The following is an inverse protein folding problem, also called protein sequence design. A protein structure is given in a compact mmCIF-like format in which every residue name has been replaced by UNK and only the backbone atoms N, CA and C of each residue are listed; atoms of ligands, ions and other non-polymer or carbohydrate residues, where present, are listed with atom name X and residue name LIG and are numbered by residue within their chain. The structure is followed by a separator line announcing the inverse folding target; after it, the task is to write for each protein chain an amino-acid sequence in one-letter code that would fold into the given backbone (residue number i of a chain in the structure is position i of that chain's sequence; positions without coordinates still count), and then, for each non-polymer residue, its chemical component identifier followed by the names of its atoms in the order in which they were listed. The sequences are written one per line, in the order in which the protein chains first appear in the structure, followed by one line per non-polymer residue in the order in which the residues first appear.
data_IF_767759920752
#
_entry.id   IF_767759920752
#
_cell.length_a   1.000
_cell.length_b   1.000
_cell.length_c   1.000
_cell.angle_alpha   90.00
_cell.angle_beta   90.00
_cell.angle_gamma   90.00
#
_symmetry.space_group_name_H-M   'P 1'
#
loop_
_entity.id
_entity.type
_entity.pdbx_description
1 polymer ?
#
# COMPACT_ATOMS: atom_id res chain seq x y z
N UNK A 1 -53.02 -0.86 39.30
CA UNK A 1 -51.91 -1.91 38.52
C UNK A 1 -51.76 -1.81 37.40
N UNK A 2 -52.72 -1.16 36.39
CA UNK A 2 -52.32 -1.36 34.78
C UNK A 2 -51.09 -0.26 34.36
N UNK A 3 -51.48 0.82 34.64
CA UNK A 3 -50.45 2.20 34.57
C UNK A 3 -49.15 2.04 34.92
N UNK A 4 -48.84 1.40 36.28
CA UNK A 4 -47.60 0.78 36.59
C UNK A 4 -46.80 -0.03 35.56
N UNK A 5 -47.65 -0.82 35.10
CA UNK A 5 -47.19 -1.92 33.68
C UNK A 5 -46.96 -1.00 32.68
N UNK A 6 -47.77 -0.22 32.10
CA UNK A 6 -47.60 0.86 31.22
C UNK A 6 -46.48 1.57 30.99
N UNK A 7 -46.39 2.18 32.56
CA UNK A 7 -45.23 3.11 32.48
C UNK A 7 -43.31 2.23 32.23
N UNK A 8 -43.56 1.36 33.13
CA UNK A 8 -42.72 -0.13 32.74
C UNK A 8 -42.36 -0.35 31.52
N UNK A 9 -43.29 -0.17 30.80
CA UNK A 9 -43.34 -0.83 29.17
C UNK A 9 -42.78 0.06 28.41
N UNK A 10 -43.10 1.62 28.96
CA UNK A 10 -42.32 2.57 27.80
C UNK A 10 -41.09 2.95 28.13
N UNK A 11 -40.71 2.59 29.58
CA UNK A 11 -39.54 2.72 30.11
C UNK A 11 -38.62 1.77 29.26
N UNK A 12 -39.43 0.67 29.30
CA UNK A 12 -38.20 -0.21 28.78
C UNK A 12 -38.08 0.41 26.97
N UNK A 13 -39.20 0.44 26.52
CA UNK A 13 -39.31 1.13 24.85
C UNK A 13 -38.51 2.33 24.73
N UNK A 14 -38.01 2.97 25.67
CA UNK A 14 -37.45 4.09 25.62
C UNK A 14 -35.77 3.98 26.07
N UNK A 15 -35.45 3.29 26.86
CA UNK A 15 -34.83 2.38 27.28
C UNK A 15 -33.67 1.41 25.81
N UNK A 16 -35.11 0.91 25.14
CA UNK A 16 -34.31 0.00 23.78
C UNK A 16 -34.04 1.19 22.56
N UNK A 17 -34.51 2.36 22.72
CA UNK A 17 -34.56 3.66 21.60
C UNK A 17 -33.23 4.18 21.47
N UNK A 18 -32.70 4.09 23.09
CA UNK A 18 -31.81 5.28 23.02
C UNK A 18 -30.43 4.17 22.73
N UNK A 19 -30.28 2.70 23.56
CA UNK A 19 -29.26 1.73 22.48
C UNK A 19 -29.45 1.61 21.38
N UNK A 20 -30.32 1.99 20.74
CA UNK A 20 -29.92 1.79 19.05
C UNK A 20 -29.76 3.08 18.32
N UNK A 21 -29.01 4.24 18.92
CA UNK A 21 -28.31 5.22 18.66
C UNK A 21 -27.17 4.95 18.74
N UNK A 22 -26.56 4.01 17.73
CA UNK A 22 -25.38 3.94 17.73
C UNK A 22 -24.62 4.92 16.66
N UNK A 23 -23.49 5.49 17.35
CA UNK A 23 -22.55 6.70 17.16
C UNK A 23 -22.74 6.75 15.78
N UNK A 24 -22.96 5.80 15.08
CA UNK A 24 -22.32 5.92 13.83
C UNK A 24 -22.61 6.94 12.67
N UNK A 25 -23.83 7.70 12.74
CA UNK A 25 -24.67 8.53 12.08
C UNK A 25 -23.10 9.64 12.06
N UNK A 26 -21.46 9.38 12.49
CA UNK A 26 -20.60 10.38 12.60
C UNK A 26 -19.49 9.57 11.57
N UNK A 27 -19.61 8.28 11.36
CA UNK A 27 -18.77 7.74 10.73
C UNK A 27 -18.81 7.95 9.28
N UNK A 28 -19.75 8.54 9.09
CA UNK A 28 -19.55 9.29 7.74
C UNK A 28 -19.46 10.51 7.35
N UNK A 29 -18.76 11.23 8.63
CA UNK A 29 -18.13 12.49 8.69
C UNK A 29 -16.79 12.41 7.47
N UNK A 30 -16.93 13.80 6.59
CA UNK A 30 -15.72 14.37 6.73
C UNK A 30 -14.62 14.23 7.33
N UNK A 31 -14.79 14.49 8.31
CA UNK A 31 -14.06 15.12 9.40
C UNK A 31 -13.46 13.99 10.87
N UNK A 32 -14.34 12.90 10.46
CA UNK A 32 -14.12 11.46 10.50
C UNK A 32 -12.67 10.57 10.96
N UNK A 33 -11.99 10.67 11.76
CA UNK A 33 -10.14 10.39 11.35
C UNK A 33 -9.90 8.71 12.82
N UNK A 34 -11.32 8.63 13.75
CA UNK A 34 -10.89 7.50 14.57
C UNK A 34 -11.24 5.90 14.28
N UNK A 35 -10.54 5.63 13.58
CA UNK A 35 -10.52 4.14 12.82
C UNK A 35 -10.93 3.40 14.23
N UNK A 36 -11.51 2.42 13.72
CA UNK A 36 -11.53 0.85 14.69
C UNK A 36 -10.03 0.06 14.23
N UNK A 37 -9.17 0.49 13.44
CA UNK A 37 -7.73 -0.21 13.07
C UNK A 37 -6.67 1.24 14.14
N UNK A 38 -7.07 1.59 14.42
CA UNK A 38 -6.40 3.15 14.72
C UNK A 38 -5.06 2.07 15.98
N UNK A 39 -3.83 2.92 15.88
CA UNK A 39 -2.43 1.67 16.05
C UNK A 39 -2.50 0.46 15.64
N UNK A 40 -3.13 0.41 14.42
CA UNK A 40 -2.40 -1.04 14.31
C UNK A 40 -1.11 -0.59 13.41
N UNK A 41 -0.39 -0.28 12.79
CA UNK A 41 0.40 0.10 12.58
C UNK A 41 0.95 -1.07 11.72
N UNK A 42 -0.05 -1.37 10.08
CA UNK A 42 0.08 -2.24 9.42
C UNK A 42 1.75 -2.48 9.14
N UNK A 43 1.72 -1.48 8.11
CA UNK A 43 2.89 -1.29 7.66
C UNK A 43 4.21 -1.75 8.30
N UNK A 44 4.60 -1.24 9.69
CA UNK A 44 5.75 -1.38 10.68
C UNK A 44 5.63 -3.06 11.30
N UNK A 45 4.08 -3.48 11.49
CA UNK A 45 4.05 -4.98 11.81
C UNK A 45 3.90 -5.94 10.87
N UNK A 46 3.55 -5.83 9.45
CA UNK A 46 3.34 -7.05 8.70
C UNK A 46 5.35 -6.76 7.93
N UNK A 47 6.04 -5.34 7.37
CA UNK A 47 7.30 -5.26 7.11
C UNK A 47 8.01 -5.99 8.76
N UNK A 48 7.85 -6.07 9.32
CA UNK A 48 9.00 -6.96 10.56
C UNK A 48 8.48 -8.42 10.55
N UNK A 49 7.43 -8.78 10.37
CA UNK A 49 6.80 -10.21 9.92
C UNK A 49 7.28 -11.08 8.47
N UNK A 50 7.80 -9.74 7.88
CA UNK A 50 7.75 -10.49 6.13
C UNK A 50 9.74 -10.90 6.64
N UNK A 51 10.18 -9.88 7.47
CA UNK A 51 11.46 -10.13 7.84
C UNK A 51 11.81 -11.39 8.22
N UNK A 52 10.89 -11.72 9.28
CA UNK A 52 10.81 -12.60 10.27
C UNK A 52 10.86 -14.15 9.73
N UNK A 53 9.54 -14.57 8.51
CA UNK A 53 9.22 -15.12 8.15
C UNK A 53 10.06 -15.81 6.62
N UNK A 54 10.50 -14.89 6.12
CA UNK A 54 11.44 -14.34 4.62
C UNK A 54 12.76 -14.52 4.90
N UNK A 55 13.86 -15.16 5.53
CA UNK A 55 15.14 -14.90 6.09
C UNK A 55 16.10 -15.66 5.50
N UNK A 56 15.66 -16.82 4.59
CA UNK A 56 16.82 -17.81 3.76
C UNK A 56 17.39 -16.76 2.55
N UNK A 57 18.50 -16.34 2.39
CA UNK A 57 19.43 -15.94 1.44
C UNK A 57 19.35 -16.67 0.22
N UNK A 58 19.74 -16.33 -0.63
CA UNK A 58 19.51 -16.71 -2.34
C UNK A 58 18.01 -17.93 -2.74
N UNK A 59 17.15 -18.15 -1.93
CA UNK A 59 15.47 -18.43 -2.03
C UNK A 59 15.28 -17.82 -3.44
N UNK A 60 14.48 -18.24 -4.33
CA UNK A 60 13.68 -17.90 -5.43
C UNK A 60 12.15 -16.75 -4.14
N UNK A 61 11.37 -16.25 -4.60
CA UNK A 61 10.06 -15.72 -4.13
C UNK A 61 9.12 -14.80 -4.95
N UNK A 62 8.11 -15.54 -4.57
CA UNK A 62 6.87 -14.25 -5.40
C UNK A 62 6.17 -13.58 -4.42
N UNK A 63 5.97 -12.55 -5.05
CA UNK A 63 5.37 -11.38 -4.00
C UNK A 63 4.40 -11.20 -5.40
N UNK A 64 2.69 -10.50 -4.74
CA UNK A 64 1.71 -9.72 -5.16
C UNK A 64 2.51 -8.40 -5.47
N UNK A 65 1.32 -7.73 -6.35
CA UNK A 65 1.40 -6.14 -6.58
C UNK A 65 -0.20 -6.01 -6.87
N UNK A 66 -0.84 -4.94 -6.32
CA UNK A 66 -1.77 -4.69 -6.41
C UNK A 66 -1.74 -3.01 -6.28
N UNK A 67 -2.67 -1.99 -6.76
CA UNK A 67 -2.52 -1.09 -7.09
C UNK A 67 -3.93 0.37 -7.30
N UNK A 68 -4.07 1.17 -7.46
CA UNK A 68 -5.35 2.35 -6.96
C UNK A 68 -6.45 1.72 -7.65
N UNK A 69 -6.81 0.71 -5.64
CA UNK A 69 -7.88 0.10 -5.51
C UNK A 69 -8.99 1.21 -6.00
N UNK A 70 -9.05 2.30 -4.95
CA UNK A 70 -9.71 3.24 -5.20
C UNK A 70 -11.31 3.09 -4.34
N UNK A 71 -12.12 3.08 -4.76
CA UNK A 71 -13.39 2.32 -3.83
C UNK A 71 -13.94 1.18 -4.60
N UNK A 72 -13.31 0.66 -5.73
CA UNK A 72 -13.32 -0.73 -6.61
C UNK A 72 -13.25 -2.51 -5.41
N UNK A 73 -14.42 -2.00 -4.32
CA UNK A 73 -14.01 -3.12 -3.73
C UNK A 73 -14.27 -4.38 -3.64
N UNK A 74 -15.02 -4.50 -4.67
CA UNK A 74 -15.79 -5.91 -5.40
C UNK A 74 -14.56 -6.64 -6.23
N UNK A 75 -13.60 -5.91 -7.12
CA UNK A 75 -12.45 -5.90 -7.54
C UNK A 75 -11.29 -6.38 -6.79
N UNK A 76 -11.19 -5.85 -5.57
CA UNK A 76 -10.09 -5.50 -4.76
C UNK A 76 -10.22 -7.08 -3.68
N UNK A 77 -11.40 -7.68 -3.74
CA UNK A 77 -11.72 -8.54 -2.73
C UNK A 77 -11.68 -9.73 -3.26
N UNK A 78 -12.04 -9.73 -4.63
CA UNK A 78 -11.86 -10.81 -6.04
C UNK A 78 -9.84 -10.88 -6.30
N UNK A 79 -9.27 -9.92 -6.41
CA UNK A 79 -7.46 -10.06 -6.20
C UNK A 79 -6.91 -10.60 -5.40
N UNK A 80 -7.85 -10.50 -3.78
CA UNK A 80 -7.14 -11.02 -2.48
C UNK A 80 -7.81 -12.23 -2.79
N UNK A 81 -9.19 -12.84 -3.63
CA UNK A 81 -8.83 -14.27 -3.36
C UNK A 81 -7.88 -14.97 -4.37
N UNK A 82 -7.73 -14.10 -5.51
CA UNK A 82 -6.45 -15.00 -6.58
C UNK A 82 -5.39 -14.90 -6.16
N UNK A 83 -5.09 -14.25 -4.90
CA UNK A 83 -3.74 -14.05 -4.00
C UNK A 83 -3.93 -15.32 -3.04
N UNK A 84 -4.96 -15.32 -2.23
CA UNK A 84 -5.57 -16.39 -1.45
C UNK A 84 -5.09 -17.90 -1.90
N UNK A 85 -5.54 -18.23 -3.64
CA UNK A 85 -5.44 -19.55 -3.74
C UNK A 85 -4.06 -19.33 -4.48
N UNK A 86 -2.91 -18.83 -4.27
CA UNK A 86 -1.58 -19.07 -4.82
C UNK A 86 -0.70 -18.79 -3.86
N UNK A 87 -0.34 -20.76 -3.59
CA UNK A 87 0.38 -20.76 -2.31
C UNK A 87 2.04 -19.84 -2.66
N UNK A 88 2.42 -19.79 -3.75
CA UNK A 88 3.57 -19.38 -3.99
C UNK A 88 4.32 -18.20 -3.69
N UNK A 89 2.92 -17.08 -3.42
CA UNK A 89 3.10 -15.25 -3.30
C UNK A 89 3.01 -15.58 -1.34
N UNK A 90 3.98 -14.84 -1.79
CA UNK A 90 4.75 -14.36 0.13
C UNK A 90 4.31 -13.58 0.72
N UNK A 91 4.06 -12.71 0.02
CA UNK A 91 3.60 -11.11 0.56
C UNK A 91 2.68 -10.57 -1.07
N UNK A 92 2.28 -9.15 -0.27
CA UNK A 92 1.60 -8.05 -1.02
C UNK A 92 2.05 -6.94 -0.89
N UNK A 93 2.34 -6.11 -2.32
CA UNK A 93 2.33 -4.91 -1.75
C UNK A 93 1.41 -3.51 -2.52
N UNK A 94 0.60 -3.16 -2.02
CA UNK A 94 -0.45 -2.18 -2.51
C UNK A 94 0.61 -0.61 -2.83
N UNK A 95 0.57 -0.82 -3.75
CA UNK A 95 1.11 0.62 -4.70
C UNK A 95 0.83 2.25 -4.37
N UNK A 96 -0.57 2.29 -3.62
CA UNK A 96 -1.01 3.62 -3.19
C UNK A 96 -2.40 3.62 -3.97
N UNK A 97 -3.21 4.84 -3.81
CA UNK A 97 -4.55 5.12 -4.38
C UNK A 97 -5.55 3.78 -3.76
N UNK A 98 -5.61 3.72 -2.70
CA UNK A 98 -6.38 2.82 -1.59
C UNK A 98 -8.24 3.27 -1.14
N UNK A 99 -7.93 4.88 -1.92
CA UNK A 99 -9.28 5.72 -1.44
C UNK A 99 -9.46 6.70 -2.75
N UNK A 100 -10.71 6.60 -2.43
CA UNK A 100 -10.66 7.80 -3.56
C UNK A 100 -10.71 9.28 -3.18
N UNK A 101 -10.69 9.64 -2.03
CA UNK A 101 -10.60 10.74 -1.45
C UNK A 101 -10.10 10.79 0.33
N UNK A 102 -9.37 10.09 0.94
CA UNK A 102 -8.94 10.27 1.40
C UNK A 102 -9.87 9.74 2.89
N UNK A 103 -11.12 9.16 2.79
CA UNK A 103 -11.76 9.17 3.76
C UNK A 103 -11.58 7.70 4.86
N UNK A 104 -12.07 8.28 5.80
CA UNK A 104 -11.89 7.00 7.03
C UNK A 104 -12.66 5.88 6.69
N UNK A 105 -14.11 5.75 5.71
CA UNK A 105 -14.66 4.63 5.73
C UNK A 105 -13.97 4.16 4.33
N UNK A 106 -13.47 4.62 3.44
CA UNK A 106 -12.95 3.90 2.03
C UNK A 106 -11.87 3.34 2.80
N UNK A 107 -10.82 3.93 4.06
CA UNK A 107 -9.91 3.37 4.77
C UNK A 107 -10.24 1.99 5.30
N UNK A 108 -10.91 2.30 5.82
CA UNK A 108 -11.81 0.72 6.61
C UNK A 108 -12.26 -0.13 5.66
N UNK A 109 -12.80 0.36 5.05
CA UNK A 109 -13.32 -0.86 3.53
C UNK A 109 -12.39 -1.97 2.72
N UNK A 110 -11.47 -0.96 2.59
CA UNK A 110 -10.42 -1.17 1.89
C UNK A 110 -9.00 -2.34 2.81
N UNK A 111 -8.81 -1.56 3.97
CA UNK A 111 -8.08 -2.40 5.18
C UNK A 111 -9.04 -3.95 5.79
N UNK A 112 -10.45 -3.90 5.47
CA UNK A 112 -11.39 -4.89 6.10
C UNK A 112 -11.18 -5.98 4.89
N UNK A 113 -11.17 -5.62 3.25
CA UNK A 113 -10.62 -6.86 2.66
C UNK A 113 -9.37 -6.89 2.80
N UNK A 114 -7.68 -6.46 2.50
CA UNK A 114 -6.67 -6.34 2.73
C UNK A 114 -6.40 -7.60 4.14
N UNK A 115 -7.30 -7.29 5.09
CA UNK A 115 -7.05 -7.87 5.92
C UNK A 115 -7.71 -9.44 5.91
N UNK A 116 -8.16 -10.02 4.81
CA UNK A 116 -8.70 -11.40 4.64
C UNK A 116 -7.61 -12.38 3.47
N UNK A 117 -6.43 -11.34 3.41
CA UNK A 117 -4.88 -11.90 3.15
C UNK A 117 -4.58 -13.16 3.90
N UNK A 118 -3.98 -14.15 3.54
CA UNK A 118 -3.75 -15.26 4.05
C UNK A 118 -2.22 -15.16 4.49
N UNK A 119 -0.91 -13.85 3.99
CA UNK A 119 0.20 -13.70 3.83
C UNK A 119 -0.24 -12.14 4.14
N UNK A 120 0.73 -11.86 4.66
CA UNK A 120 1.34 -9.99 4.89
C UNK A 120 1.77 -9.14 3.67
N UNK A 121 0.57 -7.95 4.16
CA UNK A 121 1.03 -7.16 3.17
C UNK A 121 1.52 -5.51 3.57
N UNK A 122 1.92 -5.02 2.73
CA UNK A 122 2.26 -3.69 2.76
C UNK A 122 1.46 -2.69 2.13
N UNK A 123 1.83 -1.40 2.18
CA UNK A 123 1.28 -0.52 1.45
C UNK A 123 1.73 0.96 1.25
N UNK A 124 1.95 1.51 -0.08
CA UNK A 124 2.61 2.74 -0.19
C UNK A 124 1.31 3.75 -0.02
N UNK A 125 1.43 4.88 0.14
CA UNK A 125 0.38 6.27 -0.13
C UNK A 125 0.49 6.55 -1.28
N UNK A 126 -1.07 6.67 -1.81
CA UNK A 126 -1.03 7.48 -3.07
C UNK A 126 -1.65 8.76 -2.93
N UNK A 127 -1.80 9.90 -4.44
CA UNK A 127 -1.99 11.30 -3.81
C UNK A 127 -3.21 11.06 -3.37
N UNK A 128 -4.48 10.25 -3.86
CA UNK A 128 -5.75 10.10 -3.31
C UNK A 128 -5.97 9.57 -1.78
N UNK A 129 -4.72 9.24 -1.13
CA UNK A 129 -4.98 8.55 0.02
C UNK A 129 -4.77 9.70 0.94
N UNK A 130 -4.11 11.20 0.33
CA UNK A 130 -3.51 12.25 1.36
C UNK A 130 -4.57 13.34 0.96
N UNK A 131 -5.79 12.89 0.53
CA UNK A 131 -6.88 13.94 0.06
C UNK A 131 -7.49 14.19 1.81
N UNK A 132 -8.09 15.28 2.40
CA UNK A 132 -8.61 15.64 3.43
C UNK A 132 -7.68 15.49 4.45
N UNK A 133 -8.69 14.55 5.16
CA UNK A 133 -7.64 13.64 6.59
C UNK A 133 -6.60 12.74 6.34
N UNK A 134 -6.98 11.95 4.74
CA UNK A 134 -6.40 11.35 4.93
C UNK A 134 -5.20 10.98 5.05
N UNK A 135 -3.92 11.72 5.26
CA UNK A 135 -2.79 11.38 5.67
C UNK A 135 -2.60 11.18 7.02
N UNK A 136 -3.72 11.63 8.03
CA UNK A 136 -3.62 11.31 9.35
C UNK A 136 -4.34 10.52 9.20
N UNK A 137 -5.20 9.83 8.88
CA UNK A 137 -5.91 8.08 9.05
C UNK A 137 -4.84 7.31 8.46
N UNK A 138 -4.01 7.75 7.11
CA UNK A 138 -3.29 6.31 7.27
C UNK A 138 -2.37 5.98 8.05
N UNK A 139 -1.60 7.41 8.48
CA UNK A 139 -0.14 7.22 9.70
C UNK A 139 -1.02 6.61 11.07
N UNK A 140 -2.28 6.50 11.48
CA UNK A 140 -2.99 5.79 12.22
C UNK A 140 -3.24 4.38 12.22
N UNK A 141 -3.69 4.01 11.27
CA UNK A 141 -3.45 2.97 10.56
C UNK A 141 -2.55 1.91 10.53
N UNK A 142 -1.99 2.17 8.97
CA UNK A 142 -0.51 2.01 8.83
C UNK A 142 0.94 2.21 9.49
N UNK A 143 1.06 3.51 10.33
CA UNK A 143 2.02 3.66 10.59
C UNK A 143 3.19 4.40 9.85
N UNK A 144 4.20 4.27 9.46
CA UNK A 144 5.17 5.10 8.49
C UNK A 144 4.49 4.65 7.21
N UNK A 145 4.82 6.06 7.10
CA UNK A 145 4.72 6.11 4.73
C UNK A 145 6.23 5.78 4.39
N UNK A 146 7.26 6.01 5.21
CA UNK A 146 8.61 5.65 4.63
C UNK A 146 9.19 4.62 5.46
N UNK A 147 9.29 3.25 4.83
CA UNK A 147 9.75 2.43 5.59
C UNK A 147 10.85 1.63 5.00
N UNK A 148 11.99 0.71 4.96
CA UNK A 148 12.25 -0.40 4.38
C UNK A 148 12.30 -1.23 5.52
N UNK A 149 12.04 -2.78 4.21
CA UNK A 149 12.22 -4.40 4.93
C UNK A 149 13.18 -4.90 4.19
N UNK A 150 13.62 -6.45 4.81
CA UNK A 150 14.43 -7.21 3.75
C UNK A 150 13.21 -8.17 3.49
N UNK A 151 13.16 -9.06 2.30
CA UNK A 151 13.03 -10.52 2.06
C UNK A 151 13.56 -11.00 1.96
N UNK A 152 14.47 -12.69 2.11
CA UNK A 152 15.44 -13.10 2.27
C UNK A 152 17.02 -11.93 1.86
N UNK A 153 17.50 -11.98 0.78
CA UNK A 153 18.14 -11.24 0.49
C UNK A 153 18.11 -10.07 -0.38
N UNK A 154 16.49 -9.48 -0.92
CA UNK A 154 16.80 -8.38 -1.32
C UNK A 154 15.48 -7.26 -0.64
N UNK A 155 16.27 -6.12 -0.92
CA UNK A 155 15.87 -5.30 0.17
C UNK A 155 15.13 -4.03 -0.58
N UNK A 156 14.04 -3.90 0.14
CA UNK A 156 12.72 -3.04 -0.38
C UNK A 156 12.94 -1.81 0.25
N UNK A 157 12.93 -0.53 -0.08
CA UNK A 157 12.38 0.72 0.04
C UNK A 157 11.02 1.20 -0.34
N UNK A 158 10.10 1.71 0.69
CA UNK A 158 8.76 1.86 0.55
C UNK A 158 9.20 3.16 0.65
N UNK A 159 8.33 4.28 -0.21
CA UNK A 159 8.24 5.86 0.28
C UNK A 159 7.21 6.87 -0.07
N UNK A 160 6.81 7.68 0.61
CA UNK A 160 6.20 8.68 0.20
C UNK A 160 6.37 9.69 -1.27
N UNK A 161 6.16 9.56 -1.95
CA UNK A 161 6.50 10.51 -3.07
C UNK A 161 5.09 11.76 -3.61
N UNK A 162 4.40 11.82 -3.09
CA UNK A 162 3.33 12.86 -3.45
C UNK A 162 3.19 13.98 -2.91
N UNK A 163 4.53 14.53 -3.74
CA UNK A 163 5.28 15.51 -3.52
C UNK A 163 4.04 17.74 -3.59
N UNK A 164 3.05 17.14 -4.65
CA UNK A 164 1.91 17.49 -4.46
C UNK A 164 1.02 18.31 -2.94
N UNK A 165 0.40 16.69 -2.41
CA UNK A 165 -0.22 16.53 -1.60
C UNK A 165 0.72 16.90 -0.29
N UNK A 166 1.87 16.57 -0.07
CA UNK A 166 2.68 16.33 0.93
C UNK A 166 3.65 16.89 1.23
N UNK A 167 4.68 16.83 2.33
CA UNK A 167 5.66 17.15 2.26
C UNK A 167 6.65 15.99 2.63
N UNK A 168 7.49 15.79 1.23
CA UNK A 168 8.28 14.67 1.25
C UNK A 168 9.94 14.71 1.44
N UNK A 169 10.32 16.03 1.82
CA UNK A 169 11.56 16.33 1.80
C UNK A 169 12.38 15.85 0.88
N UNK A 170 13.61 15.62 1.19
CA UNK A 170 15.08 15.16 0.20
C UNK A 170 14.43 13.63 -0.02
N UNK A 171 13.83 13.07 -0.99
CA UNK A 171 13.79 12.02 -0.92
C UNK A 171 14.44 10.87 -1.34
N UNK A 172 15.11 11.67 -2.74
CA UNK A 172 16.46 11.25 -3.18
C UNK A 172 17.67 10.78 -2.24
N UNK A 173 18.20 11.84 -1.09
CA UNK A 173 18.61 12.18 0.00
C UNK A 173 18.81 11.07 0.73
N UNK A 174 17.35 10.72 1.15
CA UNK A 174 16.71 9.35 1.96
C UNK A 174 16.70 8.05 1.26
N UNK A 175 17.13 8.12 -0.06
CA UNK A 175 16.86 7.00 -0.94
C UNK A 175 18.22 6.61 -0.53
N UNK A 176 19.59 7.60 -0.76
CA UNK A 176 21.09 7.13 -0.76
C UNK A 176 21.16 6.66 0.48
N UNK A 177 20.40 7.48 1.25
CA UNK A 177 21.01 6.82 3.02
C UNK A 177 20.36 5.83 3.49
N UNK A 178 19.50 4.88 2.52
CA UNK A 178 19.20 3.55 3.03
C UNK A 178 19.89 2.55 2.03
N UNK A 179 20.22 3.12 1.08
CA UNK A 179 21.14 2.30 -0.41
C UNK A 179 22.77 1.94 -0.23
N UNK A 180 23.42 3.41 0.44
CA UNK A 180 24.62 3.12 0.67
C UNK A 180 24.93 2.22 1.82
N UNK A 181 23.40 1.66 2.58
CA UNK A 181 23.91 0.87 3.89
C UNK A 181 23.49 -0.35 3.47
N UNK A 182 22.72 -0.58 2.29
CA UNK A 182 22.01 -1.76 2.03
C UNK A 182 22.66 -2.56 0.82
N UNK A 183 24.10 -2.45 0.29
CA UNK A 183 24.89 -2.39 -0.92
C UNK A 183 25.33 -4.62 -0.97
N UNK A 184 24.83 -4.61 -0.11
CA UNK A 184 25.07 -6.02 0.07
C UNK A 184 23.41 -7.19 -0.20
N UNK A 185 22.47 -6.60 -0.21
CA UNK A 185 21.27 -6.74 -0.95
C UNK A 185 21.16 -7.39 -1.81
N UNK A 186 20.86 -8.83 -2.18
CA UNK A 186 20.94 -9.39 -3.62
C UNK A 186 20.42 -8.22 -4.85
N UNK A 187 19.14 -7.98 -4.65
CA UNK A 187 18.37 -6.69 -5.08
C UNK A 187 18.46 -6.26 -4.72
N UNK A 188 18.20 -4.86 -4.90
CA UNK A 188 17.39 -3.43 -4.22
C UNK A 188 16.00 -3.03 -5.39
N UNK A 189 14.72 -3.05 -4.43
CA UNK A 189 13.48 -2.81 -5.09
C UNK A 189 13.28 -1.53 -4.99
N UNK A 190 12.50 -0.14 -5.31
CA UNK A 190 12.15 1.02 -4.95
C UNK A 190 10.88 1.11 -5.13
N UNK A 191 9.79 1.38 -4.28
CA UNK A 191 8.16 1.37 -4.22
C UNK A 191 7.87 2.52 -4.15
N UNK A 192 7.19 3.52 -4.86
CA UNK A 192 6.43 4.24 -4.48
C UNK A 192 5.08 4.52 -5.54
N UNK A 193 3.82 5.68 -5.11
CA UNK A 193 3.25 5.79 -6.27
C UNK A 193 3.31 5.69 -7.19
N UNK A 194 3.61 6.92 -7.35
CA UNK A 194 3.62 8.15 -8.58
C UNK A 194 5.45 7.57 -9.29
N UNK A 195 5.29 7.20 -10.64
CA UNK A 195 6.50 7.04 -11.05
C UNK A 195 7.29 8.28 -11.62
N UNK A 196 8.42 8.28 -11.19
CA UNK A 196 9.56 9.73 -11.80
C UNK A 196 9.28 10.04 -13.08
N UNK A 197 8.65 8.89 -13.92
CA UNK A 197 8.79 9.61 -15.38
C UNK A 197 7.36 10.16 -15.38
N UNK A 198 6.63 11.04 -14.71
CA UNK A 198 5.57 11.82 -15.03
C UNK A 198 6.06 13.03 -14.40
N UNK A 199 5.89 13.65 -15.94
CA UNK A 199 6.59 15.28 -16.27
C UNK A 199 5.50 16.21 -15.99
N UNK A 200 4.79 16.05 -14.95
CA UNK A 200 3.67 17.39 -14.24
C UNK A 200 4.00 17.14 -13.43
N UNK A 201 4.70 15.93 -12.31
CA UNK A 201 5.01 15.92 -10.77
C UNK A 201 6.48 16.48 -10.77
N UNK A 202 7.60 15.98 -11.48
CA UNK A 202 8.49 15.88 -11.55
C UNK A 202 9.21 16.47 -12.92
N UNK A 203 10.45 17.43 -12.39
CA UNK A 203 11.17 18.22 -13.65
C UNK A 203 12.61 16.70 -13.80
N UNK A 204 13.04 17.14 -15.06
CA UNK A 204 13.71 16.24 -15.81
C UNK A 204 15.23 15.90 -15.15
N UNK A 205 15.60 17.04 -14.39
CA UNK A 205 16.59 17.09 -13.51
C UNK A 205 16.50 15.95 -12.24
N UNK A 206 15.40 15.85 -11.86
CA UNK A 206 15.07 14.95 -10.95
C UNK A 206 14.89 13.51 -11.13
N UNK A 207 14.67 13.31 -12.44
CA UNK A 207 14.59 12.23 -13.35
C UNK A 207 15.99 11.72 -13.69
N UNK A 208 16.59 12.54 -13.53
CA UNK A 208 18.39 12.29 -14.09
C UNK A 208 19.13 11.90 -13.29
N UNK A 209 19.00 12.66 -12.10
CA UNK A 209 19.60 12.61 -10.44
C UNK A 209 18.94 10.81 -10.49
N UNK A 210 17.80 10.63 -10.20
CA UNK A 210 16.96 9.61 -9.82
C UNK A 210 17.54 8.16 -10.46
N UNK A 211 17.87 8.46 -11.74
CA UNK A 211 17.92 7.46 -12.65
C UNK A 211 20.01 7.21 -12.43
N UNK A 212 20.63 7.94 -12.25
CA UNK A 212 22.10 8.39 -11.28
C UNK A 212 21.98 7.31 -9.99
N UNK A 213 20.94 7.73 -8.70
CA UNK A 213 21.29 6.91 -8.19
C UNK A 213 20.95 5.41 -8.09
N UNK A 214 20.01 5.27 -9.20
CA UNK A 214 19.40 3.69 -9.18
C UNK A 214 20.81 2.79 -10.01
N UNK A 215 21.49 3.71 -11.20
CA UNK A 215 22.45 2.69 -11.47
C UNK A 215 23.99 2.80 -10.29
N UNK A 216 23.65 3.68 -9.71
CA UNK A 216 24.87 3.76 -8.91
C UNK A 216 24.86 2.90 -7.79
N UNK A 217 23.90 2.56 -7.22
CA UNK A 217 23.66 1.52 -6.10
C UNK A 217 22.61 0.16 -7.03
N UNK A 218 22.70 0.12 -7.76
CA UNK A 218 22.51 -1.39 -8.59
C UNK A 218 21.09 -1.47 -8.44
N UNK A 219 19.95 -0.60 -8.16
CA UNK A 219 18.91 -0.62 -7.89
C UNK A 219 17.97 -1.73 -9.18
N UNK A 220 17.30 -2.54 -8.89
CA UNK A 220 17.33 -3.60 -10.04
C UNK A 220 15.48 -3.52 -10.05
N UNK A 221 14.81 -2.84 -9.37
CA UNK A 221 13.24 -2.71 -10.00
C UNK A 221 12.72 -1.36 -9.58
N UNK A 222 12.02 -0.51 -10.00
CA UNK A 222 11.74 1.11 -9.63
C UNK A 222 9.69 0.01 -9.80
N UNK A 223 9.18 0.76 -8.58
CA UNK A 223 8.09 0.11 -8.92
C UNK A 223 6.77 0.82 -8.55
N UNK A 224 5.33 1.32 -9.59
CA UNK A 224 5.00 2.19 -9.18
C UNK A 224 3.87 1.71 -9.42
N UNK A 225 2.11 2.57 -9.28
CA UNK A 225 0.87 2.68 -9.64
C UNK A 225 0.68 4.07 -10.81
N UNK A 226 -0.16 4.63 -10.15
CA UNK A 226 -0.71 6.07 -10.56
C UNK A 226 -1.45 6.48 -12.01
N UNK A 227 -1.05 5.65 -12.49
CA UNK A 227 -0.88 5.70 -14.25
C UNK A 227 -2.71 5.07 -14.55
N UNK A 228 -2.71 4.11 -14.03
CA UNK A 228 -4.18 3.10 -14.21
C UNK A 228 -4.05 2.50 -15.67
N UNK A 229 -2.54 2.50 -15.80
CA UNK A 229 -2.08 1.57 -16.90
C UNK A 229 -0.75 1.05 -17.09
N UNK A 230 -0.33 -0.16 -17.36
CA UNK A 230 0.19 -1.24 -17.24
C UNK A 230 1.77 -0.23 -18.38
N UNK A 231 2.89 0.03 -17.99
CA UNK A 231 3.96 0.61 -18.24
C UNK A 231 5.38 0.23 -17.71
N UNK A 232 6.27 -0.82 -18.56
CA UNK A 232 7.28 -1.33 -18.60
C UNK A 232 8.17 -0.31 -19.39
N UNK A 233 9.55 -0.43 -18.84
CA UNK A 233 10.44 -0.04 -19.20
C UNK A 233 11.95 -0.89 -18.84
N UNK A 234 11.80 -1.51 -19.30
CA UNK A 234 13.37 -2.72 -19.38
C UNK A 234 14.79 -2.17 -18.53
N UNK A 235 15.15 -1.10 -19.42
CA UNK A 235 16.22 -0.25 -19.92
C UNK A 235 15.98 1.34 -19.04
N UNK A 236 15.43 1.30 -17.74
CA UNK A 236 15.21 2.37 -17.13
C UNK A 236 16.61 2.92 -16.89
N UNK A 237 17.69 2.11 -16.32
CA UNK A 237 18.88 2.29 -16.60
C UNK A 237 19.60 1.27 -16.67
N UNK A 238 20.92 0.78 -16.90
CA UNK A 238 21.70 -0.22 -17.63
C UNK A 238 21.27 -1.52 -16.55
N UNK A 239 20.66 -0.97 -15.24
CA UNK A 239 20.57 -2.18 -14.27
C UNK A 239 19.15 -2.42 -13.46
N UNK A 240 18.40 -0.96 -14.06
CA UNK A 240 17.44 -0.95 -13.73
C UNK A 240 16.23 -0.95 -14.44
N UNK A 241 14.89 -1.67 -14.23
CA UNK A 241 13.54 -1.94 -14.77
C UNK A 241 12.79 -0.87 -14.01
N UNK A 242 11.65 -0.44 -14.56
CA UNK A 242 10.49 0.26 -14.24
C UNK A 242 9.35 -0.62 -14.57
N UNK A 243 8.74 -0.75 -13.62
CA UNK A 243 7.28 -1.43 -13.99
C UNK A 243 6.27 -0.35 -13.09
N UNK A 244 5.34 -0.02 -14.23
CA UNK A 244 3.99 0.87 -13.48
C UNK A 244 3.14 0.29 -14.01
N UNK A 245 2.34 -0.44 -12.66
CA UNK A 245 1.08 -1.11 -12.87
C UNK A 245 0.13 -0.85 -12.96
N UNK A 246 -1.02 -1.51 -13.56
CA UNK A 246 -2.38 -1.11 -13.87
C UNK A 246 -3.39 -1.07 -12.78
N UNK A 247 -4.53 -0.02 -12.96
CA UNK A 247 -5.28 -0.03 -11.82
C UNK A 247 -6.03 -1.10 -11.59
N UNK A 248 -5.86 -1.39 -10.69
CA UNK A 248 -7.05 -3.31 -10.22
C UNK A 248 -8.63 -2.80 -10.90
N UNK A 249 -9.30 -1.50 -11.48
CA UNK A 249 -10.11 -1.60 -11.87
C UNK A 249 -10.08 -1.79 -13.41
N UNK A 250 -9.12 -2.30 -13.54
CA UNK A 250 -9.08 -3.15 -15.13
C UNK A 250 -8.87 -4.58 -15.04
N UNK A 251 -9.18 -5.69 -13.69
CA UNK A 251 -8.79 -6.48 -13.34
C UNK A 251 -7.52 -7.01 -13.71
N UNK A 252 -6.64 -6.46 -13.01
CA UNK A 252 -5.52 -6.73 -13.20
C UNK A 252 -4.62 -6.65 -11.86
N UNK A 253 -3.69 -7.70 -11.43
CA UNK A 253 -2.99 -8.13 -10.07
C UNK A 253 -1.55 -8.38 -11.16
N UNK A 254 -0.31 -8.23 -10.16
CA UNK A 254 1.39 -8.44 -10.76
C UNK A 254 1.40 -9.44 -10.08
N UNK A 255 2.08 -10.75 -10.38
CA UNK A 255 3.06 -10.89 -9.77
C UNK A 255 4.48 -11.13 -9.95
N UNK A 256 4.97 -10.70 -9.22
CA UNK A 256 6.58 -10.52 -9.58
C UNK A 256 7.08 -11.56 -9.02
N UNK A 257 8.46 -11.93 -9.57
CA UNK A 257 8.93 -13.28 -9.36
C UNK A 257 10.68 -12.81 -9.16
N UNK A 258 11.00 -13.23 -8.01
CA UNK A 258 12.15 -12.92 -7.79
C UNK A 258 13.02 -14.07 -7.84
N UNK A 259 14.38 -14.25 -8.79
CA UNK A 259 15.09 -15.19 -8.96
C UNK A 259 16.33 -15.13 -8.96
N UNK A 260 16.81 -16.12 -8.71
CA UNK A 260 18.76 -15.59 -8.65
C UNK A 260 19.40 -14.90 -10.14
N UNK A 261 18.44 -15.74 -11.41
CA UNK A 261 18.30 -15.12 -12.56
C UNK A 261 18.43 -13.50 -13.08
N UNK A 262 17.26 -12.77 -11.86
CA UNK A 262 16.70 -11.48 -12.17
C UNK A 262 15.44 -11.30 -11.02
N UNK A 263 14.97 -10.62 -11.97
CA UNK A 263 13.63 -10.35 -11.64
C UNK A 263 12.30 -10.49 -12.36
N UNK A 264 11.29 -10.96 -12.97
CA UNK A 264 10.12 -10.76 -13.72
C UNK A 264 9.26 -10.50 -13.40
N UNK A 265 8.03 -10.15 -14.07
CA UNK A 265 6.76 -10.17 -13.73
C UNK A 265 5.54 -10.62 -14.52
N UNK A 266 4.91 -11.27 -13.84
CA UNK A 266 3.47 -11.45 -14.84
C UNK A 266 2.50 -11.05 -14.51
N UNK A 267 1.37 -10.61 -15.30
CA UNK A 267 0.28 -9.81 -15.35
C UNK A 267 -1.27 -10.65 -15.44
N UNK A 268 -1.79 -10.81 -14.59
CA UNK A 268 -2.89 -11.39 -13.95
C UNK A 268 -4.23 -11.09 -13.91
N UNK A 269 -5.29 -11.84 -14.99
CA UNK A 269 -6.43 -11.26 -15.37
C UNK A 269 -7.36 -11.88 -14.73
N UNK A 270 -8.88 -11.23 -13.94
CA UNK A 270 -9.42 -11.84 -13.47
C UNK A 270 -10.95 -11.00 -13.51
#
# INVERSE_FOLDING_TARGET
MYVKRILSILLILTIFLIESCDNDIFKYSIHETDSKYSGSDLNDVNAALIESLYNNPLEDFTFAVVTDSHTDYDKLDSAVSIINANPSIKFVIHLGDMTDTGLLLQYEMTVRILKKLHVPFVAAIGNHDLLGNGFIIFKDIFGHTNFSFTCNDVFFIIANDNNWESSIGDILQQFNDLLVHNQDARYRIIVTHIPFTDNARYFQEFLDDYQYLCENYDVALSLHGHRHRHYYIPDFTSKTAMLSANAIVHDKLYLIHVMATGIEYEIVGF
#
